data_IF_722501183315
#
_entry.id   IF_722501183315
#
_cell.length_a   1.000
_cell.length_b   1.000
_cell.length_c   1.000
_cell.angle_alpha   90.00
_cell.angle_beta   90.00
_cell.angle_gamma   90.00
#
_symmetry.space_group_name_H-M   'P 1'
#
loop_
_entity.id
_entity.type
_entity.pdbx_description
1 polymer ?
#
# COMPACT_ATOMS: atom_id res chain seq x y z
N UNK A 1 -12.30 -9.95 14.37
CA UNK A 1 -12.77 -8.49 14.49
C UNK A 1 -12.41 -8.17 13.19
N UNK A 2 -13.22 -7.64 11.74
CA UNK A 2 -12.23 -7.18 10.78
C UNK A 2 -11.91 -5.64 11.10
N UNK A 3 -10.80 -5.04 10.92
CA UNK A 3 -10.25 -3.62 10.96
C UNK A 3 -10.20 -3.25 10.13
N UNK A 4 -10.30 -2.12 9.22
CA UNK A 4 -10.30 -1.39 7.90
C UNK A 4 -8.63 -0.66 8.63
N UNK A 5 -7.51 -0.83 8.08
CA UNK A 5 -6.35 -0.15 7.82
C UNK A 5 -5.99 0.73 6.69
N UNK A 6 -5.81 2.22 6.78
CA UNK A 6 -4.94 2.66 6.13
C UNK A 6 -3.44 2.87 6.38
N UNK A 7 -2.74 2.44 4.99
CA UNK A 7 -1.15 2.50 4.61
C UNK A 7 -0.88 3.13 4.21
N UNK A 8 -0.26 4.01 4.80
CA UNK A 8 0.70 5.67 3.80
C UNK A 8 1.88 4.83 3.49
N UNK A 9 2.12 4.64 2.04
CA UNK A 9 3.43 4.16 1.34
C UNK A 9 4.42 5.40 0.83
N UNK A 10 5.88 5.48 1.32
CA UNK A 10 6.72 5.63 0.56
C UNK A 10 8.00 4.61 -0.80
N UNK A 11 7.84 4.93 -1.56
CA UNK A 11 8.70 3.74 -2.58
C UNK A 11 10.20 3.78 -1.80
N UNK A 12 11.15 3.18 -1.36
CA UNK A 12 12.50 2.96 -1.25
C UNK A 12 13.79 2.44 -2.27
N UNK A 13 12.82 1.56 -2.91
CA UNK A 13 13.93 1.26 -4.33
C UNK A 13 14.03 2.32 -5.42
N UNK A 14 15.83 2.59 -5.54
CA UNK A 14 15.93 3.69 -6.37
C UNK A 14 15.10 4.06 -7.35
N UNK A 15 15.25 3.02 -8.38
CA UNK A 15 14.61 2.52 -9.90
C UNK A 15 12.97 3.71 -9.61
N UNK A 16 12.44 3.35 -8.49
CA UNK A 16 11.02 4.38 -8.34
C UNK A 16 10.93 5.19 -7.25
N UNK A 17 12.04 6.09 -6.52
CA UNK A 17 12.46 6.84 -6.00
C UNK A 17 13.06 7.99 -7.22
N UNK A 18 13.47 7.57 -8.11
CA UNK A 18 14.38 8.51 -8.98
C UNK A 18 13.26 9.30 -9.90
N UNK A 19 13.60 10.76 -10.27
CA UNK A 19 12.85 12.14 -10.35
C UNK A 19 12.03 11.54 -11.84
N UNK A 20 12.68 10.88 -12.49
CA UNK A 20 12.17 10.54 -14.04
C UNK A 20 10.67 9.60 -13.75
N UNK A 21 10.71 8.22 -12.89
CA UNK A 21 10.07 7.38 -12.29
C UNK A 21 8.53 8.75 -11.42
N UNK A 22 8.83 9.81 -10.95
CA UNK A 22 8.00 10.38 -10.34
C UNK A 22 7.32 11.82 -11.66
N UNK A 23 8.16 11.83 -12.40
CA UNK A 23 7.61 12.95 -13.44
C UNK A 23 6.72 12.22 -14.44
N UNK A 24 7.07 10.77 -14.68
CA UNK A 24 6.35 10.06 -15.92
C UNK A 24 5.50 9.11 -14.93
N UNK A 25 4.50 8.94 -14.05
CA UNK A 25 4.47 8.27 -13.18
C UNK A 25 4.73 6.55 -13.68
N UNK A 26 5.55 6.07 -14.32
CA UNK A 26 6.06 5.27 -14.40
C UNK A 26 6.55 4.41 -13.72
N UNK A 27 6.07 2.77 -13.81
CA UNK A 27 6.02 1.98 -12.23
C UNK A 27 7.77 1.30 -13.20
N UNK A 28 7.97 1.14 -12.12
CA UNK A 28 9.83 -0.02 -12.32
C UNK A 28 8.79 -1.85 -12.66
N UNK A 29 9.90 -2.63 -13.93
CA UNK A 29 8.68 -3.61 -14.33
C UNK A 29 8.33 -4.83 -13.14
N UNK A 30 9.74 -4.27 -11.90
CA UNK A 30 9.39 -5.45 -11.01
C UNK A 30 8.50 -5.07 -9.57
N UNK A 31 8.61 -3.59 -10.16
CA UNK A 31 7.24 -3.01 -8.87
C UNK A 31 5.84 -3.26 -9.55
N UNK A 32 5.41 -3.57 -11.39
CA UNK A 32 4.33 -3.70 -11.92
C UNK A 32 3.85 -4.82 -11.73
N UNK A 33 5.56 -5.89 -11.49
CA UNK A 33 4.85 -7.16 -11.27
C UNK A 33 4.29 -7.80 -9.92
N UNK A 34 4.89 -6.94 -8.80
CA UNK A 34 4.20 -7.15 -7.25
C UNK A 34 3.21 -6.12 -7.65
N UNK A 35 2.45 -5.11 -7.63
CA UNK A 35 1.15 -4.22 -7.59
C UNK A 35 0.32 -5.48 -8.06
N UNK A 36 0.48 -6.08 -9.41
CA UNK A 36 -0.35 -7.01 -10.34
C UNK A 36 -0.81 -8.10 -9.28
N UNK A 37 0.48 -8.93 -8.85
CA UNK A 37 0.69 -10.14 -7.98
C UNK A 37 -0.15 -10.00 -6.86
N UNK A 38 0.04 -8.97 -6.42
CA UNK A 38 -0.30 -8.38 -4.63
C UNK A 38 -1.86 -9.30 -4.44
N UNK A 39 -2.77 -8.64 -5.01
CA UNK A 39 -4.31 -9.77 -4.70
C UNK A 39 -4.42 -10.84 -4.41
N UNK A 40 -3.57 -11.89 -5.06
CA UNK A 40 -3.76 -13.24 -5.04
C UNK A 40 -2.91 -13.84 -4.19
N UNK A 41 -1.58 -12.78 -3.48
CA UNK A 41 -1.13 -13.15 -2.14
C UNK A 41 -1.36 -12.69 -0.88
N UNK A 42 -2.12 -11.69 -0.94
CA UNK A 42 -3.06 -11.12 0.41
C UNK A 42 -3.21 -13.06 1.29
N UNK A 43 -3.23 -13.47 2.39
CA UNK A 43 -3.90 -14.43 3.50
C UNK A 43 -5.51 -13.85 3.42
N UNK A 44 -5.96 -15.41 3.60
CA UNK A 44 -7.21 -15.47 3.59
C UNK A 44 -7.98 -14.11 4.05
N UNK A 45 -7.25 -13.87 5.39
CA UNK A 45 -7.73 -12.97 6.59
C UNK A 45 -7.59 -11.34 6.40
N UNK A 46 -7.26 -11.15 5.15
CA UNK A 46 -6.48 -10.03 4.39
C UNK A 46 -7.23 -9.51 3.18
N UNK A 47 -8.02 -8.50 3.16
CA UNK A 47 -8.40 -7.90 1.57
C UNK A 47 -8.07 -6.50 1.19
N UNK A 48 -7.99 -6.40 -0.31
CA UNK A 48 -7.72 -5.48 -0.79
C UNK A 48 -8.63 -4.91 -0.53
N UNK A 49 -9.29 -3.06 -0.61
CA UNK A 49 -10.18 -2.19 -0.51
C UNK A 49 -9.39 -1.58 -1.22
N UNK A 50 -8.36 -0.95 -1.60
CA UNK A 50 -7.95 0.23 -2.86
C UNK A 50 -6.65 0.21 -2.30
N UNK A 51 -6.14 0.80 -3.79
CA UNK A 51 -4.58 1.43 -3.69
C UNK A 51 -4.12 2.89 -4.68
N UNK A 52 -3.77 3.47 -4.15
CA UNK A 52 -3.68 4.25 -4.97
C UNK A 52 -2.03 4.84 -4.79
N UNK A 53 -1.45 5.15 -6.63
CA UNK A 53 -0.11 5.63 -6.41
C UNK A 53 -0.15 7.43 -6.50
N UNK A 54 0.45 8.01 -5.85
CA UNK A 54 0.14 9.85 -6.20
C UNK A 54 1.56 9.94 -7.48
N UNK A 55 1.32 10.20 -8.18
CA UNK A 55 1.72 11.19 -9.00
C UNK A 55 2.42 12.64 -8.94
N UNK A 56 3.42 13.10 -8.95
CA UNK A 56 4.12 14.44 -9.12
C UNK A 56 4.69 14.43 -7.41
N UNK A 57 5.00 13.39 -7.21
CA UNK A 57 6.30 13.16 -5.99
C UNK A 57 6.29 14.12 -4.81
N UNK A 58 4.83 14.53 -4.23
CA UNK A 58 4.85 15.38 -2.92
C UNK A 58 4.39 14.81 -1.73
N UNK A 59 3.60 13.80 -2.25
CA UNK A 59 2.65 13.36 -1.38
C UNK A 59 2.88 11.48 -0.78
N UNK A 60 3.16 10.71 0.06
CA UNK A 60 2.88 8.74 0.14
C UNK A 60 1.65 8.11 -0.57
N UNK A 61 2.07 7.07 -1.69
CA UNK A 61 0.90 6.49 -1.89
C UNK A 61 0.16 6.06 -0.37
N UNK A 62 -1.13 5.67 -0.95
CA UNK A 62 -1.88 4.75 -0.12
C UNK A 62 -2.40 3.17 -0.31
N UNK A 63 -3.02 2.61 0.39
CA UNK A 63 -2.89 1.19 0.34
C UNK A 63 -4.19 1.08 1.46
N UNK A 64 -5.35 0.63 1.16
CA UNK A 64 -6.26 0.29 2.49
C UNK A 64 -6.62 -1.09 1.82
N UNK A 65 -6.29 -1.92 3.39
CA UNK A 65 -7.01 -3.14 3.76
C UNK A 65 -7.77 -3.40 4.86
N UNK A 66 -8.63 -4.72 4.60
CA UNK A 66 -9.67 -5.29 5.69
C UNK A 66 -8.70 -6.09 6.47
N UNK A 67 -8.50 -5.97 7.63
CA UNK A 67 -7.28 -7.30 8.18
C UNK A 67 -8.01 -7.93 9.78
N UNK A 68 -8.41 -9.09 9.63
CA UNK A 68 -8.91 -9.84 10.90
C UNK A 68 -7.60 -9.08 12.12
N UNK A 69 -5.84 -9.16 11.97
CA UNK A 69 -4.91 -8.88 12.95
C UNK A 69 -4.00 -8.11 12.03
N UNK A 70 -3.45 -7.09 13.24
CA UNK A 70 -2.29 -6.51 12.46
C UNK A 70 -0.74 -7.30 11.98
N UNK A 71 -1.14 -9.08 12.37
CA UNK A 71 0.12 -9.34 11.94
C UNK A 71 -0.36 -9.54 10.27
N UNK A 72 -1.46 -9.51 9.91
CA UNK A 72 -1.83 -9.66 8.23
C UNK A 72 -1.44 -8.14 7.69
N UNK A 73 -0.60 -7.28 8.43
CA UNK A 73 -0.40 -6.10 8.33
C UNK A 73 1.73 -6.52 8.02
N UNK A 74 2.08 -7.22 8.41
CA UNK A 74 3.26 -7.82 8.04
C UNK A 74 3.47 -8.69 7.13
N UNK A 75 2.24 -9.34 7.01
CA UNK A 75 2.74 -10.02 5.06
C UNK A 75 2.49 -8.83 4.57
N UNK A 76 2.36 -7.89 4.22
CA UNK A 76 1.75 -7.02 3.09
C UNK A 76 3.27 -5.81 3.31
N UNK A 77 3.77 -5.37 4.38
CA UNK A 77 5.37 -5.26 4.73
C UNK A 77 6.09 -6.34 4.02
N UNK A 78 6.07 -7.54 4.26
CA UNK A 78 7.30 -8.63 3.70
C UNK A 78 7.13 -8.74 2.45
N UNK A 79 5.86 -8.23 1.91
CA UNK A 79 5.50 -9.14 0.39
C UNK A 79 6.62 -7.57 -0.82
N UNK A 80 6.12 -6.04 0.11
CA UNK A 80 6.80 -5.22 -0.55
C UNK A 80 7.85 -4.87 0.14
N UNK A 81 8.60 -5.61 0.57
CA UNK A 81 9.91 -5.66 1.30
C UNK A 81 11.02 -5.05 -0.08
N UNK A 82 11.88 -3.72 0.45
CA UNK A 82 12.78 -3.46 -0.62
C UNK A 82 11.83 -2.60 -1.64
N UNK A 83 10.82 -2.59 -1.80
CA UNK A 83 9.99 -1.77 -2.81
C UNK A 83 9.20 -0.94 -2.21
N UNK A 84 8.87 -0.77 -1.19
CA UNK A 84 7.58 0.04 -0.44
C UNK A 84 8.06 -0.18 1.44
N UNK A 85 8.08 1.21 1.94
CA UNK A 85 7.75 1.13 3.04
C UNK A 85 6.43 2.03 3.53
N UNK A 86 5.31 1.14 4.56
CA UNK A 86 4.53 1.72 4.89
C UNK A 86 4.30 1.68 6.59
N UNK A 87 3.79 2.85 6.58
CA UNK A 87 3.00 3.84 7.77
C UNK A 87 1.37 3.10 7.86
N UNK A 88 1.02 2.38 8.80
CA UNK A 88 -0.06 2.10 9.15
C UNK A 88 -1.06 1.95 10.26
N UNK A 89 -2.23 3.00 10.03
CA UNK A 89 -3.39 3.18 10.81
C UNK A 89 -4.29 2.87 10.87
N UNK A 90 -5.54 2.33 11.94
CA UNK A 90 -6.65 1.45 12.32
C UNK A 90 -7.37 2.80 11.63
N UNK A 91 -8.20 2.54 11.05
CA UNK A 91 -9.41 3.44 10.50
C UNK A 91 -10.45 3.58 12.07
N UNK A 92 -10.99 4.66 12.48
CA UNK A 92 -12.24 4.42 13.14
C UNK A 92 -13.44 4.54 12.46
N UNK A 93 -14.46 4.03 12.47
CA UNK A 93 -15.96 5.01 11.56
C UNK A 93 -16.10 6.52 12.40
N UNK A 94 -16.08 7.49 11.28
CA UNK A 94 -16.56 8.94 11.67
C UNK A 94 -18.57 8.61 11.89
N UNK A 95 -18.96 8.53 12.88
CA UNK A 95 -20.50 9.14 12.36
C UNK A 95 -20.74 9.94 11.89
N UNK A 96 -22.07 9.47 10.81
CA UNK A 96 -22.45 10.59 10.21
C UNK A 96 -23.32 11.15 10.49
N UNK A 97 -22.90 12.48 10.98
CA UNK A 97 -23.87 13.53 11.64
C UNK A 97 -25.03 13.30 11.29
N UNK A 98 -26.35 13.19 12.09
CA UNK A 98 -27.84 13.02 12.15
C UNK A 98 -28.05 14.42 11.80
#
# INVERSE_FOLDING_TARGET
>A
MVTTYVGFYRPTAAEVTNQAARDTGRMAPGLAAKVNGFPAALPATCKLVGSWAISGGQVPGVLVVEAESFADLQHVNLYYAGWLEFDWHPTAGVPRDN
#
